data_IF_427294305789
#
_entry.id   IF_427294305789
#
_cell.length_a   1.000
_cell.length_b   1.000
_cell.length_c   1.000
_cell.angle_alpha   90.00
_cell.angle_beta   90.00
_cell.angle_gamma   90.00
#
_symmetry.space_group_name_H-M   'P 1'
#
loop_
_entity.id
_entity.type
_entity.pdbx_description
1 polymer ?
#
# COMPACT_ATOMS: atom_id res chain seq x y z
N UNK A 1 3.35 -1.84 -15.07
CA UNK A 1 3.78 -3.03 -15.37
C UNK A 1 5.17 -3.32 -15.81
N UNK A 2 5.90 -2.01 -15.91
CA UNK A 2 7.39 -1.75 -16.71
C UNK A 2 7.92 -1.87 -15.06
N UNK A 3 7.56 -1.04 -14.05
CA UNK A 3 8.35 -1.23 -12.80
C UNK A 3 8.24 -2.53 -12.30
N UNK A 4 7.38 -3.12 -12.17
CA UNK A 4 6.76 -4.04 -11.42
C UNK A 4 8.18 -5.79 -12.15
N UNK A 5 8.25 -5.25 -13.46
CA UNK A 5 9.24 -6.53 -14.16
C UNK A 5 10.77 -5.78 -13.64
N UNK A 6 11.12 -3.98 -13.17
CA UNK A 6 12.71 -3.60 -13.04
C UNK A 6 12.84 -4.39 -11.44
N UNK A 7 11.77 -4.11 -10.78
CA UNK A 7 11.86 -4.72 -9.46
C UNK A 7 11.89 -6.33 -9.43
N UNK A 8 11.59 -7.26 -10.11
CA UNK A 8 11.41 -8.90 -9.92
C UNK A 8 12.99 -8.92 -10.90
N UNK A 9 13.23 -7.92 -11.59
CA UNK A 9 15.15 -8.40 -11.97
C UNK A 9 16.03 -7.45 -10.97
N UNK A 10 16.14 -6.57 -10.23
CA UNK A 10 16.72 -5.83 -9.41
C UNK A 10 16.83 -6.10 -8.27
N UNK A 11 15.53 -7.08 -7.56
CA UNK A 11 15.44 -7.31 -6.12
C UNK A 11 14.73 -6.25 -5.48
N UNK A 12 14.00 -5.14 -6.29
CA UNK A 12 13.78 -3.97 -5.79
C UNK A 12 14.68 -3.11 -5.01
N UNK A 13 16.01 -3.20 -5.11
CA UNK A 13 17.18 -2.46 -4.92
C UNK A 13 17.00 -1.22 -5.63
N UNK A 14 18.53 -0.23 -5.44
CA UNK A 14 18.44 0.74 -6.02
C UNK A 14 19.39 0.79 -7.00
N UNK A 15 19.55 -0.34 -7.85
CA UNK A 15 20.25 -0.45 -8.53
C UNK A 15 19.95 0.25 -10.06
N UNK A 16 20.65 1.52 -10.41
CA UNK A 16 20.53 1.97 -11.62
C UNK A 16 20.26 1.22 -13.02
N UNK A 17 19.13 0.84 -13.31
CA UNK A 17 19.17 0.25 -14.75
C UNK A 17 20.01 1.68 -16.02
N UNK A 18 20.58 1.26 -16.93
CA UNK A 18 20.73 1.86 -18.21
C UNK A 18 19.56 1.83 -19.45
N UNK A 19 19.67 2.82 -19.82
CA UNK A 19 18.48 3.19 -20.92
C UNK A 19 18.12 2.26 -22.09
N UNK A 20 19.51 1.44 -22.25
CA UNK A 20 19.61 0.29 -23.21
C UNK A 20 18.78 -0.78 -22.23
N UNK A 21 19.50 -1.15 -20.86
CA UNK A 21 18.28 -2.24 -19.86
C UNK A 21 17.00 -2.12 -20.28
N UNK A 22 16.92 -0.83 -19.29
CA UNK A 22 15.09 -0.65 -19.81
C UNK A 22 14.38 -0.74 -20.99
N UNK A 23 15.77 -0.67 -21.69
CA UNK A 23 14.85 -0.57 -23.44
C UNK A 23 14.72 -2.22 -24.01
N UNK A 24 15.52 -3.09 -23.41
CA UNK A 24 15.42 -4.68 -22.89
C UNK A 24 13.94 -5.20 -22.34
N UNK A 25 14.19 -4.65 -21.46
CA UNK A 25 13.63 -4.92 -20.20
C UNK A 25 11.43 -4.78 -20.78
N UNK A 26 11.57 -3.37 -21.84
CA UNK A 26 10.48 -3.28 -22.30
C UNK A 26 10.18 -3.85 -23.82
N UNK A 27 11.12 -3.99 -24.32
CA UNK A 27 10.86 -5.49 -25.37
C UNK A 27 10.55 -6.87 -24.82
N UNK A 28 11.56 -7.07 -23.61
CA UNK A 28 10.83 -8.70 -23.19
C UNK A 28 9.33 -8.56 -22.86
N UNK A 29 8.96 -7.21 -22.01
CA UNK A 29 7.48 -6.96 -21.42
C UNK A 29 6.65 -7.50 -22.59
N UNK A 30 6.66 -6.61 -24.32
CA UNK A 30 6.10 -6.52 -25.03
C UNK A 30 6.10 -8.20 -25.59
N UNK A 31 7.30 -9.05 -25.66
CA UNK A 31 7.10 -10.10 -26.78
C UNK A 31 6.44 -11.08 -25.25
N UNK A 32 6.70 -10.91 -23.85
CA UNK A 32 5.86 -11.96 -23.36
C UNK A 32 4.48 -11.84 -23.10
N UNK A 33 3.92 -10.63 -23.18
CA UNK A 33 2.61 -10.20 -23.23
C UNK A 33 2.18 -11.09 -24.52
N UNK A 34 2.85 -11.03 -25.70
CA UNK A 34 2.14 -11.51 -26.70
C UNK A 34 2.62 -13.41 -27.08
N UNK A 35 3.65 -13.62 -25.84
CA UNK A 35 3.54 -15.41 -25.93
C UNK A 35 2.47 -15.81 -25.13
N UNK A 36 2.12 -14.73 -23.77
CA UNK A 36 0.44 -15.34 -23.38
C UNK A 36 -0.78 -15.49 -24.19
N UNK A 37 -0.86 -14.41 -25.14
CA UNK A 37 -1.90 -14.36 -26.30
C UNK A 37 -1.63 -15.63 -26.97
N UNK A 38 -0.77 -15.51 -27.64
CA UNK A 38 -0.04 -16.72 -28.78
C UNK A 38 -0.61 -18.51 -28.03
N UNK A 39 -0.13 -18.41 -26.44
CA UNK A 39 -0.53 -19.32 -25.77
C UNK A 39 -2.25 -19.92 -25.25
N UNK A 40 -2.89 -18.49 -25.20
CA UNK A 40 -3.99 -18.93 -24.96
C UNK A 40 -4.36 -18.81 -23.80
N UNK A 41 -3.73 -18.15 -22.72
CA UNK A 41 -4.09 -17.46 -21.50
C UNK A 41 -4.52 -16.08 -21.10
N UNK A 42 -5.13 -16.35 -19.92
CA UNK A 42 -6.11 -15.26 -19.87
C UNK A 42 -5.19 -13.93 -19.56
N UNK A 43 -4.23 -13.88 -18.82
CA UNK A 43 -3.78 -12.94 -19.20
C UNK A 43 -1.93 -13.64 -18.60
N UNK A 44 -0.78 -12.45 -18.46
CA UNK A 44 0.26 -12.77 -19.20
C UNK A 44 0.83 -12.95 -17.24
N UNK A 45 2.19 -13.47 -17.06
CA UNK A 45 2.43 -13.69 -15.84
C UNK A 45 4.29 -13.85 -16.56
N UNK A 46 4.79 -13.84 -14.96
CA UNK A 46 6.30 -13.48 -14.68
C UNK A 46 6.75 -14.95 -16.00
N UNK A 47 6.51 -16.03 -15.74
CA UNK A 47 7.16 -17.39 -16.86
C UNK A 47 7.39 -16.34 -18.02
N UNK A 48 5.91 -15.83 -19.09
CA UNK A 48 6.05 -15.63 -19.93
C UNK A 48 7.63 -14.20 -20.43
N UNK A 49 7.69 -13.49 -19.32
CA UNK A 49 8.75 -12.67 -19.49
C UNK A 49 9.94 -13.08 -18.95
N UNK A 50 10.08 -14.13 -18.36
CA UNK A 50 11.26 -15.14 -18.61
C UNK A 50 11.73 -15.71 -19.20
N UNK A 51 10.55 -16.17 -20.28
CA UNK A 51 10.89 -16.72 -21.50
C UNK A 51 11.25 -15.84 -23.05
N UNK A 52 10.67 -14.65 -22.79
CA UNK A 52 10.74 -14.04 -23.65
C UNK A 52 12.53 -13.03 -23.52
N UNK A 53 12.98 -12.85 -22.51
CA UNK A 53 13.79 -12.42 -21.72
C UNK A 53 15.31 -13.60 -22.45
N UNK A 54 14.95 -14.67 -22.44
CA UNK A 54 15.39 -16.02 -22.54
C UNK A 54 15.65 -15.91 -24.30
N UNK A 55 14.63 -16.16 -24.35
CA UNK A 55 14.80 -16.13 -26.26
C UNK A 55 15.00 -14.82 -26.85
N UNK A 56 15.16 -13.49 -26.49
CA UNK A 56 15.79 -12.41 -26.58
C UNK A 56 17.58 -12.64 -26.14
N UNK A 57 18.06 -13.69 -25.57
CA UNK A 57 19.43 -13.49 -25.47
C UNK A 57 19.82 -14.55 -26.58
N UNK A 58 19.17 -15.93 -26.47
CA UNK A 58 19.63 -16.51 -27.61
C UNK A 58 19.87 -15.81 -29.14
N UNK A 59 19.18 -15.03 -29.51
CA UNK A 59 18.36 -14.25 -30.22
C UNK A 59 19.86 -13.17 -30.98
N UNK A 60 20.18 -12.70 -29.86
CA UNK A 60 20.99 -11.67 -29.51
C UNK A 60 22.67 -12.28 -30.00
N UNK A 61 22.93 -13.47 -29.16
CA UNK A 61 24.07 -14.45 -29.54
C UNK A 61 24.23 -15.09 -30.72
N UNK A 62 23.11 -15.42 -31.05
CA UNK A 62 23.30 -16.30 -32.84
C UNK A 62 23.48 -15.08 -34.30
N UNK A 63 22.90 -13.67 -33.76
CA UNK A 63 23.20 -13.09 -34.34
C UNK A 63 24.48 -12.45 -35.26
N UNK A 64 24.70 -12.49 -36.10
CA UNK A 64 25.63 -11.89 -36.91
C UNK A 64 25.74 -10.22 -36.27
N UNK A 65 27.14 -10.18 -36.12
CA UNK A 65 27.34 -8.96 -35.03
C UNK A 65 26.60 -8.70 -33.77
N UNK A 66 26.02 -9.29 -33.51
CA UNK A 66 25.63 -9.57 -31.81
C UNK A 66 26.72 -9.13 -30.69
N UNK A 67 26.30 -8.61 -29.39
CA UNK A 67 27.02 -8.05 -28.52
C UNK A 67 26.91 -9.34 -27.54
N UNK A 68 27.79 -10.45 -27.15
CA UNK A 68 28.14 -11.09 -26.13
C UNK A 68 27.49 -10.75 -25.04
N UNK A 69 27.84 -9.44 -24.40
CA UNK A 69 27.73 -8.83 -23.32
C UNK A 69 26.35 -8.03 -23.21
N UNK A 70 25.72 -8.18 -24.10
CA UNK A 70 24.27 -7.83 -24.40
C UNK A 70 23.35 -9.15 -23.81
N UNK A 71 23.51 -10.29 -24.67
CA UNK A 71 23.08 -11.68 -24.27
C UNK A 71 23.22 -11.96 -23.11
N UNK A 72 24.47 -11.46 -22.05
CA UNK A 72 24.78 -12.17 -20.80
C UNK A 72 23.54 -11.51 -20.21
N UNK A 73 23.97 -10.49 -20.46
CA UNK A 73 23.11 -9.32 -19.53
C UNK A 73 21.62 -9.39 -19.59
N UNK A 74 20.80 -10.18 -20.62
CA UNK A 74 19.77 -10.38 -20.87
C UNK A 74 19.25 -12.05 -20.31
N UNK A 75 20.55 -12.83 -20.10
CA UNK A 75 20.27 -13.93 -19.36
C UNK A 75 20.25 -13.99 -18.09
N UNK A 76 21.24 -13.10 -17.33
CA UNK A 76 21.05 -12.96 -16.34
C UNK A 76 19.72 -12.24 -15.60
N UNK A 77 19.38 -11.36 -16.24
CA UNK A 77 17.91 -10.82 -16.01
C UNK A 77 16.58 -12.07 -16.01
N UNK A 78 16.65 -12.68 -16.77
CA UNK A 78 16.07 -14.48 -17.06
C UNK A 78 16.35 -14.70 -15.83
N UNK A 79 17.48 -15.28 -15.20
CA UNK A 79 17.59 -15.90 -14.54
C UNK A 79 16.84 -14.91 -13.07
N UNK A 80 16.98 -13.63 -12.91
CA UNK A 80 16.47 -12.83 -12.12
C UNK A 80 15.06 -13.29 -12.27
N UNK A 81 14.02 -13.00 -13.11
CA UNK A 81 12.95 -13.26 -13.48
C UNK A 81 12.09 -14.94 -12.89
N UNK A 82 13.41 -15.91 -13.39
CA UNK A 82 12.79 -16.96 -12.79
C UNK A 82 12.89 -17.19 -11.60
N UNK A 83 13.50 -16.30 -10.52
CA UNK A 83 12.78 -16.59 -9.53
C UNK A 83 11.62 -16.95 -8.62
N UNK A 84 10.94 -15.90 -9.65
CA UNK A 84 9.74 -14.91 -9.45
C UNK A 84 8.65 -16.47 -10.18
N UNK A 85 9.18 -17.47 -10.51
CA UNK A 85 8.32 -18.35 -11.42
C UNK A 85 8.48 -19.74 -10.49
N UNK A 86 8.70 -19.65 -9.08
CA UNK A 86 9.38 -20.78 -8.51
C UNK A 86 9.08 -20.39 -7.17
N UNK A 87 8.89 -21.27 -6.08
CA UNK A 87 8.98 -21.52 -4.67
C UNK A 87 7.67 -20.31 -4.20
N UNK A 88 7.85 -19.66 -3.25
CA UNK A 88 6.74 -18.63 -2.34
C UNK A 88 6.60 -17.91 -3.62
N UNK A 89 7.48 -17.06 -4.35
CA UNK A 89 7.06 -16.05 -5.28
C UNK A 89 6.51 -16.72 -6.54
N UNK A 90 6.50 -17.89 -6.89
CA UNK A 90 5.85 -18.23 -8.30
C UNK A 90 4.50 -18.97 -7.69
N UNK A 91 3.71 -18.96 -6.19
CA UNK A 91 2.40 -19.21 -5.69
C UNK A 91 2.28 -17.88 -5.82
N UNK A 92 2.63 -17.09 -5.12
CA UNK A 92 2.39 -15.60 -5.63
C UNK A 92 1.75 -14.90 -6.51
N UNK A 93 2.95 -14.69 -7.23
CA UNK A 93 2.91 -13.59 -8.55
C UNK A 93 2.70 -14.70 -10.23
N UNK A 94 3.24 -15.73 -9.69
CA UNK A 94 2.80 -16.38 -11.28
C UNK A 94 1.60 -17.63 -11.42
N UNK A 95 0.52 -17.29 -10.97
CA UNK A 95 -0.61 -17.47 -11.61
C UNK A 95 -1.64 -17.06 -11.99
N UNK A 96 -2.40 -17.64 -12.36
CA UNK A 96 -3.73 -16.57 -13.13
C UNK A 96 -4.44 -16.18 -11.86
N UNK A 97 -5.19 -15.03 -12.06
CA UNK A 97 -6.14 -14.25 -11.11
C UNK A 97 -7.36 -13.49 -12.00
N UNK A 98 -8.23 -13.31 -11.06
CA UNK A 98 -9.23 -12.21 -11.55
C UNK A 98 -8.76 -11.10 -10.77
N UNK A 99 -9.50 -10.03 -11.10
CA UNK A 99 -8.96 -8.75 -10.92
C UNK A 99 -9.98 -8.51 -9.50
N UNK A 100 -10.72 -7.48 -8.91
CA UNK A 100 -11.19 -6.76 -8.32
C UNK A 100 -12.46 -6.67 -8.71
N UNK A 101 -13.64 -7.45 -8.33
CA UNK A 101 -15.18 -7.35 -8.61
C UNK A 101 -14.82 -5.80 -8.45
N UNK A 102 -16.18 -5.14 -9.38
CA UNK A 102 -17.07 -4.00 -9.13
C UNK A 102 -18.24 -4.28 -8.14
N UNK A 103 -18.42 -5.47 -8.00
CA UNK A 103 -19.96 -6.03 -7.34
C UNK A 103 -19.12 -5.71 -5.84
N UNK A 104 -17.61 -5.28 -5.38
CA UNK A 104 -16.93 -5.46 -3.97
C UNK A 104 -17.66 -4.11 -3.69
N UNK A 105 -18.11 -4.38 -2.40
CA UNK A 105 -17.62 -3.00 -1.53
C UNK A 105 -16.81 -3.12 -0.82
N UNK A 106 -15.99 -3.66 -0.27
CA UNK A 106 -14.97 -3.92 0.82
C UNK A 106 -13.84 -4.63 0.16
N UNK A 107 -12.27 -4.46 -0.25
CA UNK A 107 -11.63 -5.39 -0.46
C UNK A 107 -10.77 -4.60 0.53
N UNK A 108 -10.51 -6.43 0.97
CA UNK A 108 -8.92 -6.37 1.97
C UNK A 108 -7.65 -6.70 1.31
N UNK A 109 -6.43 -6.15 1.88
CA UNK A 109 -5.35 -6.39 0.97
C UNK A 109 -4.66 -6.82 2.17
N UNK A 110 -4.45 -8.27 2.82
CA UNK A 110 -3.43 -8.36 3.57
C UNK A 110 -1.71 -8.57 3.36
N UNK A 111 -0.98 -7.50 3.79
CA UNK A 111 0.31 -7.91 3.05
C UNK A 111 1.34 -7.55 3.96
N UNK A 112 0.94 -7.73 5.72
CA UNK A 112 2.07 -8.06 6.42
C UNK A 112 2.74 -9.39 6.71
N UNK A 113 1.94 -10.40 6.20
CA UNK A 113 3.13 -11.59 5.95
C UNK A 113 4.13 -11.75 5.38
N UNK A 114 3.87 -10.73 3.74
CA UNK A 114 4.57 -10.62 2.85
C UNK A 114 6.53 -9.75 3.30
N UNK A 115 5.73 -9.17 4.48
CA UNK A 115 7.12 -8.39 5.00
C UNK A 115 7.97 -9.53 5.84
N UNK A 116 7.37 -10.30 6.39
CA UNK A 116 8.32 -11.90 7.15
C UNK A 116 9.03 -12.93 6.69
N UNK A 117 7.94 -13.01 4.98
CA UNK A 117 8.36 -14.02 3.51
C UNK A 117 9.66 -14.03 3.22
N UNK A 118 10.02 -12.84 2.40
CA UNK A 118 11.07 -12.61 2.52
C UNK A 118 11.13 -11.45 1.00
N UNK A 119 11.05 -10.09 2.27
CA UNK A 119 11.80 -9.13 1.33
C UNK A 119 11.13 -8.06 1.09
N UNK A 120 11.63 -6.31 0.91
CA UNK A 120 10.81 -5.08 0.01
C UNK A 120 10.25 -4.96 -1.09
N UNK A 121 10.65 -6.09 -2.11
CA UNK A 121 10.40 -6.54 -3.17
C UNK A 121 9.25 -7.31 -3.33
N UNK A 122 8.90 -8.19 -2.74
CA UNK A 122 7.76 -8.91 -2.68
C UNK A 122 6.90 -8.21 -2.47
N UNK A 123 6.78 -7.29 -1.27
CA UNK A 123 6.07 -6.08 -0.86
C UNK A 123 5.67 -4.87 -2.07
N UNK A 124 6.90 -4.84 -2.84
CA UNK A 124 6.86 -3.32 -3.87
C UNK A 124 6.03 -4.24 -5.40
N UNK A 125 5.88 -5.67 -5.49
CA UNK A 125 5.53 -6.11 -6.68
C UNK A 125 3.93 -6.08 -6.09
N UNK A 126 4.04 -6.52 -4.83
CA UNK A 126 2.30 -6.71 -4.52
C UNK A 126 1.67 -5.63 -4.53
N UNK A 127 2.22 -3.98 -3.97
CA UNK A 127 1.73 -2.70 -3.37
C UNK A 127 1.35 -2.44 -5.09
N UNK A 128 2.46 -2.67 -6.13
CA UNK A 128 2.40 -2.10 -7.71
C UNK A 128 1.20 -2.51 -8.20
N UNK A 129 1.33 -3.67 -8.32
CA UNK A 129 0.14 -5.08 -8.90
C UNK A 129 -1.41 -4.62 -8.24
N UNK A 130 -1.27 -3.88 -6.84
CA UNK A 130 -3.14 -3.45 -6.28
C UNK A 130 -3.01 -2.23 -7.25
N UNK A 131 -2.15 -1.10 -6.92
CA UNK A 131 -2.14 0.15 -7.64
C UNK A 131 -2.91 0.05 -9.06
N UNK A 132 -2.07 -0.83 -9.68
CA UNK A 132 -2.35 -1.21 -11.13
C UNK A 132 -4.10 -1.74 -11.15
N UNK A 133 -4.21 -2.37 -10.27
CA UNK A 133 -5.65 -3.27 -10.14
C UNK A 133 -6.27 -2.43 -10.10
N UNK A 134 -6.77 -1.57 -9.26
CA UNK A 134 -7.16 -0.60 -8.56
C UNK A 134 -7.37 0.43 -9.60
N UNK A 135 -6.50 0.94 -10.60
CA UNK A 135 -6.50 2.21 -11.63
C UNK A 135 -7.35 1.24 -12.55
N UNK A 136 -7.33 -0.02 -12.95
CA UNK A 136 -8.15 -0.42 -13.82
C UNK A 136 -9.36 -0.31 -13.68
N UNK A 137 -9.84 -0.83 -12.38
CA UNK A 137 -11.39 -0.86 -11.67
C UNK A 137 -11.27 0.65 -11.67
N UNK A 138 -10.95 1.53 -11.40
CA UNK A 138 -11.13 2.88 -11.34
C UNK A 138 -11.77 3.42 -12.80
N UNK A 139 -10.61 3.17 -13.98
CA UNK A 139 -10.95 3.76 -15.15
C UNK A 139 -12.77 2.89 -15.59
N UNK A 140 -13.07 1.60 -15.08
CA UNK A 140 -13.75 0.56 -15.32
C UNK A 140 -15.25 1.79 -14.56
N UNK A 141 -15.20 1.90 -13.92
CA UNK A 141 -16.54 2.68 -12.55
C UNK A 141 -16.31 4.59 -13.10
N UNK A 142 -15.36 4.83 -13.92
CA UNK A 142 -15.05 6.25 -14.11
C UNK A 142 -16.63 7.05 -14.76
N UNK A 143 -17.39 6.68 -15.25
CA UNK A 143 -18.70 7.27 -15.51
C UNK A 143 -19.85 6.58 -14.80
N UNK A 144 -19.94 6.01 -13.42
CA UNK A 144 -20.51 5.14 -12.87
C UNK A 144 -21.29 6.28 -11.57
N UNK A 145 -20.51 7.31 -11.76
CA UNK A 145 -20.55 8.42 -10.70
C UNK A 145 -20.32 7.53 -8.71
N UNK A 146 -19.65 6.11 -9.09
CA UNK A 146 -19.01 5.46 -7.77
C UNK A 146 -17.86 5.81 -7.38
N UNK A 147 -17.56 6.31 -6.38
CA UNK A 147 -16.32 6.77 -6.06
C UNK A 147 -15.29 5.55 -5.33
N UNK A 148 -13.90 5.44 -5.89
CA UNK A 148 -12.84 4.18 -4.65
C UNK A 148 -12.07 5.00 -3.77
N UNK A 149 -12.22 4.86 -2.89
CA UNK A 149 -11.17 4.93 -1.61
C UNK A 149 -10.44 3.99 -1.33
N UNK A 150 -9.50 4.26 -1.72
CA UNK A 150 -7.96 3.18 -1.37
C UNK A 150 -7.36 3.70 0.16
N UNK A 151 -7.18 3.00 0.90
CA UNK A 151 -6.85 3.16 2.35
C UNK A 151 -5.33 1.91 2.53
N UNK A 152 -4.56 2.70 2.79
CA UNK A 152 -3.20 2.16 2.74
C UNK A 152 -2.93 2.55 4.46
N UNK A 153 -2.68 1.46 5.01
CA UNK A 153 -2.30 1.27 6.61
C UNK A 153 -0.86 1.27 6.17
N UNK A 154 -0.31 1.64 7.09
CA UNK A 154 1.48 1.96 7.72
C UNK A 154 2.06 2.00 6.56
N UNK A 155 1.65 2.82 5.76
CA UNK A 155 2.24 3.23 4.69
C UNK A 155 3.94 3.78 4.53
N UNK A 156 4.37 4.21 5.82
CA UNK A 156 5.89 4.27 6.31
C UNK A 156 6.63 3.23 5.71
N UNK A 157 5.95 1.92 5.03
CA UNK A 157 6.46 0.43 4.81
C UNK A 157 6.82 0.43 3.42
N UNK A 158 5.75 1.16 2.75
CA UNK A 158 5.91 1.48 1.69
C UNK A 158 6.72 2.77 1.20
N UNK A 159 7.26 3.74 2.13
CA UNK A 159 7.52 4.63 2.28
C UNK A 159 9.65 4.39 2.06
N UNK A 160 9.76 3.37 2.83
CA UNK A 160 11.14 2.69 2.28
C UNK A 160 11.27 2.06 1.35
N UNK A 161 10.77 2.14 0.16
CA UNK A 161 10.82 1.21 -1.06
C UNK A 161 10.53 2.16 -2.15
N UNK A 162 11.43 2.71 -2.44
CA UNK A 162 11.64 3.45 -3.78
C UNK A 162 10.72 3.34 -4.71
N UNK A 163 10.70 2.38 -5.67
CA UNK A 163 10.46 2.01 -7.02
C UNK A 163 8.74 1.61 -6.53
N UNK A 164 8.94 1.47 -5.69
CA UNK A 164 6.91 1.19 -5.12
C UNK A 164 6.26 2.62 -4.94
N UNK A 165 6.60 3.44 -4.13
CA UNK A 165 6.42 4.99 -3.91
C UNK A 165 6.72 5.72 -4.87
N UNK A 166 7.64 5.73 -6.25
CA UNK A 166 7.39 6.20 -7.42
C UNK A 166 5.78 6.19 -8.45
N UNK A 167 5.84 4.57 -8.15
CA UNK A 167 4.43 4.10 -8.78
C UNK A 167 3.46 4.30 -7.95
N UNK A 168 3.12 4.54 -6.70
CA UNK A 168 2.43 5.09 -6.15
C UNK A 168 2.43 6.79 -6.03
N UNK A 169 2.82 7.41 -6.53
CA UNK A 169 3.12 8.63 -6.56
C UNK A 169 2.51 8.84 -8.44
N UNK A 170 2.43 8.22 -9.28
CA UNK A 170 2.65 8.33 -10.78
C UNK A 170 0.82 7.74 -10.74
N UNK A 171 0.52 6.64 -10.18
CA UNK A 171 -1.02 6.10 -9.57
C UNK A 171 -2.10 7.33 -8.99
N UNK A 172 -1.32 8.08 -7.84
CA UNK A 172 -1.94 9.11 -7.60
C UNK A 172 -2.78 10.17 -7.90
N UNK A 173 -1.39 10.16 -9.36
CA UNK A 173 -2.13 11.54 -10.32
C UNK A 173 -3.14 10.89 -11.10
N UNK A 174 -3.55 9.66 -11.53
CA UNK A 174 -3.98 9.33 -12.27
C UNK A 174 -5.89 8.90 -11.49
N UNK A 175 -5.14 8.69 -9.84
CA UNK A 175 -7.01 8.38 -9.41
C UNK A 175 -7.51 9.68 -9.06
N UNK A 176 -6.95 10.50 -9.04
CA UNK A 176 -7.41 11.94 -9.48
C UNK A 176 -8.30 12.54 -10.16
N UNK A 177 -7.81 12.04 -11.30
CA UNK A 177 -8.55 11.67 -13.08
C UNK A 177 -10.14 11.00 -12.51
N UNK A 178 -9.73 9.61 -11.54
CA UNK A 178 -10.88 8.84 -11.86
C UNK A 178 -12.22 8.48 -10.82
N UNK A 179 -12.18 9.99 -10.11
CA UNK A 179 -12.91 9.72 -8.74
C UNK A 179 -12.61 8.72 -7.88
N UNK A 180 -11.13 8.47 -7.98
CA UNK A 180 -10.22 7.78 -6.53
C UNK A 180 -9.74 8.21 -6.00
N UNK A 181 -9.85 8.17 -4.39
CA UNK A 181 -9.16 9.10 -3.62
C UNK A 181 -8.37 7.71 -2.70
N UNK A 182 -6.85 8.59 -2.08
CA UNK A 182 -5.77 8.10 -1.57
C UNK A 182 -5.66 8.73 -0.14
N UNK A 183 -5.68 7.58 0.78
CA UNK A 183 -5.99 8.05 1.96
C UNK A 183 -4.77 7.24 2.52
N UNK A 184 -3.02 7.84 3.33
CA UNK A 184 -2.30 7.27 3.54
C UNK A 184 -2.38 7.50 5.47
N UNK A 185 -2.47 6.54 6.30
CA UNK A 185 -2.27 6.35 7.48
C UNK A 185 -0.72 5.89 7.82
N UNK A 186 0.15 6.84 8.71
CA UNK A 186 1.16 6.74 8.60
C UNK A 186 1.21 7.06 10.48
N UNK A 187 2.74 6.26 10.69
CA UNK A 187 2.82 6.71 12.20
C UNK A 187 3.85 7.97 12.20
N UNK A 188 5.03 7.85 11.06
CA UNK A 188 5.82 9.18 10.81
C UNK A 188 5.77 9.39 9.24
N UNK A 189 6.14 10.78 9.48
CA UNK A 189 5.74 11.21 7.72
C UNK A 189 7.37 11.75 7.82
N UNK A 190 8.44 11.63 8.40
CA UNK A 190 9.71 11.76 8.01
C UNK A 190 10.33 10.45 6.97
N UNK A 191 9.58 9.06 6.91
CA UNK A 191 9.96 7.98 6.03
C UNK A 191 9.49 8.63 5.21
N UNK A 192 8.63 9.86 4.93
CA UNK A 192 8.32 10.23 3.10
C UNK A 192 9.47 10.80 2.62
N UNK A 193 10.30 10.49 2.00
CA UNK A 193 11.95 10.93 1.75
C UNK A 193 12.01 10.92 -0.12
N UNK A 194 12.54 12.08 -0.49
CA UNK A 194 12.21 11.90 -1.92
C UNK A 194 11.22 12.52 -2.54
N UNK A 195 10.65 11.90 -3.60
CA UNK A 195 9.86 11.49 -4.41
C UNK A 195 8.55 11.39 -3.87
N UNK A 196 8.56 10.64 -2.53
CA UNK A 196 7.95 9.97 -1.41
C UNK A 196 6.93 11.44 -1.27
N UNK A 197 7.76 12.22 -0.62
CA UNK A 197 7.17 13.08 -0.13
C UNK A 197 6.45 14.57 -1.25
N UNK A 198 6.47 14.38 -2.69
CA UNK A 198 5.57 15.01 -3.38
C UNK A 198 3.77 14.48 -3.38
N UNK A 199 3.77 13.15 -2.62
CA UNK A 199 2.54 12.57 -2.33
C UNK A 199 2.16 13.42 -0.78
N UNK A 200 2.95 13.63 0.16
CA UNK A 200 2.22 14.56 0.70
C UNK A 200 1.94 15.90 0.84
N UNK A 201 2.59 16.54 0.15
CA UNK A 201 2.48 18.44 -0.65
C UNK A 201 1.42 18.09 -1.24
N UNK A 202 0.81 16.97 -1.79
CA UNK A 202 -0.20 17.28 -2.69
C UNK A 202 -1.68 17.05 -1.88
N UNK A 203 -1.25 16.07 -0.36
CA UNK A 203 -2.91 15.84 0.01
C UNK A 203 -3.16 16.99 0.11
N UNK A 204 -4.73 17.11 -0.01
CA UNK A 204 -5.74 18.35 0.19
C UNK A 204 -6.26 18.13 1.92
N UNK A 205 -6.08 17.29 2.21
CA UNK A 205 -6.21 17.22 3.85
C UNK A 205 -5.44 16.75 4.36
N UNK A 206 -5.15 17.06 5.89
CA UNK A 206 -4.49 16.08 6.81
C UNK A 206 -4.97 16.37 7.81
N UNK A 207 -4.69 14.89 8.65
CA UNK A 207 -5.41 14.32 10.25
C UNK A 207 -4.31 14.40 11.04
N UNK A 208 -4.33 14.89 11.65
CA UNK A 208 -2.80 15.23 11.95
C UNK A 208 -3.36 14.90 14.31
N UNK A 209 -2.59 13.43 14.48
CA UNK A 209 -2.74 13.50 16.29
C UNK A 209 -1.97 14.32 16.72
N UNK A 210 -1.88 14.05 18.14
CA UNK A 210 -1.49 15.02 18.95
C UNK A 210 0.18 14.47 18.62
N UNK A 211 1.18 15.41 18.28
CA UNK A 211 2.92 15.52 18.08
C UNK A 211 3.11 16.22 19.11
N UNK A 212 4.38 15.64 19.71
CA UNK A 212 5.68 16.43 20.09
C UNK A 212 6.55 17.54 19.57
N UNK A 213 6.72 18.33 20.24
CA UNK A 213 7.83 19.26 19.84
C UNK A 213 8.51 18.89 18.78
N UNK A 214 8.92 17.65 18.85
CA UNK A 214 10.11 17.62 17.60
C UNK A 214 9.21 16.85 16.68
N UNK A 215 8.41 16.18 16.50
CA UNK A 215 7.45 15.45 15.50
C UNK A 215 7.13 16.96 14.80
N UNK A 216 6.29 18.09 15.94
CA UNK A 216 6.10 19.52 14.88
C UNK A 216 7.24 19.92 14.40
N UNK A 217 8.35 20.05 14.80
CA UNK A 217 9.42 20.28 13.97
C UNK A 217 9.76 19.51 12.24
N UNK A 218 9.46 18.42 12.73
CA UNK A 218 9.74 17.45 11.46
C UNK A 218 8.58 17.54 10.59
N UNK A 219 7.06 17.76 10.88
CA UNK A 219 5.92 17.45 10.41
C UNK A 219 6.57 19.57 9.57
N UNK A 220 6.56 20.47 9.90
CA UNK A 220 6.73 21.81 9.38
C UNK A 220 7.46 21.42 8.48
N UNK A 221 8.45 20.73 8.29
CA UNK A 221 9.52 20.83 7.28
C UNK A 221 8.94 20.17 5.40
N UNK A 222 8.55 19.46 6.03
CA UNK A 222 7.46 18.55 5.12
C UNK A 222 5.88 19.05 4.86
N UNK A 223 5.21 19.37 5.78
CA UNK A 223 4.11 20.09 5.27
C UNK A 223 3.68 21.38 5.96
N UNK A 224 4.87 22.18 5.93
CA UNK A 224 4.96 23.98 5.90
C UNK A 224 3.77 23.89 7.15
N UNK A 225 3.30 23.80 8.14
CA UNK A 225 2.44 23.59 9.06
C UNK A 225 2.82 25.58 9.46
N UNK A 226 1.17 26.04 9.08
CA UNK A 226 1.08 27.24 10.03
C UNK A 226 0.98 27.50 11.39
N UNK A 227 1.57 28.67 11.87
CA UNK A 227 1.78 28.77 13.61
C UNK A 227 0.40 28.26 14.09
N UNK A 228 -0.32 28.50 13.29
CA UNK A 228 -2.01 28.21 14.27
C UNK A 228 -1.85 27.17 14.54
N UNK A 229 -2.04 26.08 13.32
CA UNK A 229 -1.77 24.49 13.23
C UNK A 229 -0.71 23.99 14.60
N UNK A 230 0.30 24.55 14.34
CA UNK A 230 1.96 24.48 15.59
C UNK A 230 1.07 24.56 16.45
N UNK A 231 0.46 25.13 17.13
CA UNK A 231 -0.52 25.64 18.12
C UNK A 231 -1.28 24.17 18.35
N UNK A 232 -2.16 24.30 17.76
CA UNK A 232 -3.51 23.54 17.82
C UNK A 232 -3.26 22.14 18.23
N UNK A 233 -2.05 21.74 16.96
CA UNK A 233 -1.82 19.90 17.25
C UNK A 233 -1.52 19.71 18.80
N UNK A 234 -0.91 20.55 20.06
CA UNK A 234 -0.47 20.27 21.02
C UNK A 234 -1.55 20.13 22.22
N UNK A 235 -2.46 20.08 21.84
CA UNK A 235 -3.85 20.61 22.47
C UNK A 235 -4.60 18.74 22.74
N UNK A 236 -4.68 18.21 21.29
CA UNK A 236 -5.38 17.03 21.07
C UNK A 236 -5.07 16.24 22.26
N UNK A 237 -6.37 15.96 23.00
CA UNK A 237 -5.92 14.22 24.28
C UNK A 237 -6.67 13.06 23.43
N UNK A 238 -6.05 12.20 23.85
CA UNK A 238 -6.52 11.05 24.05
C UNK A 238 -7.24 10.44 25.30
N UNK A 239 -7.97 9.83 25.25
CA UNK A 239 -9.09 9.08 26.22
C UNK A 239 -9.05 7.09 25.59
N UNK A 240 -8.49 6.40 26.27
CA UNK A 240 -8.56 5.06 25.85
C UNK A 240 -10.55 4.40 26.04
N UNK A 241 -10.47 3.93 24.96
CA UNK A 241 -12.25 3.48 24.42
C UNK A 241 -13.11 4.71 24.51
N UNK A 242 -13.04 5.73 24.31
CA UNK A 242 -13.65 7.14 24.54
C UNK A 242 -13.63 7.50 23.15
N UNK A 243 -12.35 8.34 22.93
CA UNK A 243 -12.34 9.19 21.60
C UNK A 243 -10.34 9.68 21.46
N UNK A 244 -10.40 9.96 20.26
CA UNK A 244 -8.76 10.39 20.14
C UNK A 244 -9.28 11.70 19.29
N UNK A 245 -8.88 12.67 20.17
CA UNK A 245 -8.69 14.31 19.58
C UNK A 245 -7.59 14.02 18.18
N UNK A 246 -7.77 14.96 17.39
CA UNK A 246 -6.40 15.30 16.05
C UNK A 246 -6.48 17.21 15.60
N UNK A 247 -5.97 17.59 14.58
CA UNK A 247 -5.82 18.44 14.04
C UNK A 247 -6.73 18.46 12.47
N UNK A 248 -7.68 18.68 12.04
CA UNK A 248 -7.41 18.66 10.53
C UNK A 248 -6.96 19.97 9.95
N UNK A 249 -5.98 19.49 8.86
CA UNK A 249 -5.60 20.81 8.19
C UNK A 249 -5.93 20.94 6.54
N UNK A 250 -6.15 21.93 6.05
CA UNK A 250 -6.26 21.52 4.60
C UNK A 250 -5.55 23.02 4.12
N UNK A 251 -5.71 23.25 2.91
CA UNK A 251 -5.56 24.37 1.88
C UNK A 251 -6.65 25.05 1.55
N UNK A 252 -8.21 24.74 1.87
CA UNK A 252 -9.44 24.99 1.85
C UNK A 252 -9.73 25.71 2.56
N UNK A 253 -9.87 25.42 3.76
CA UNK A 253 -10.99 24.91 5.27
C UNK A 253 -9.76 25.09 6.11
N UNK A 254 -10.22 26.14 7.10
CA UNK A 254 -9.44 26.51 8.55
C UNK A 254 -9.21 25.44 9.42
N UNK A 255 -7.87 25.47 9.83
CA UNK A 255 -7.16 24.48 10.42
C UNK A 255 -8.39 24.32 12.08
N UNK A 256 -8.91 22.72 12.09
CA UNK A 256 -9.80 22.52 12.88
C UNK A 256 -9.37 21.62 13.96
N UNK A 257 -9.59 21.99 15.43
CA UNK A 257 -9.46 20.80 16.21
C UNK A 257 -11.03 19.44 15.95
N UNK A 258 -10.51 18.21 15.48
CA UNK A 258 -11.35 17.36 15.51
C UNK A 258 -11.34 16.09 16.78
N UNK A 259 -12.45 15.71 16.85
CA UNK A 259 -12.90 14.31 17.79
C UNK A 259 -12.86 13.08 17.04
N UNK A 260 -12.34 11.92 17.52
CA UNK A 260 -13.04 10.69 16.63
C UNK A 260 -13.34 10.61 18.05
N UNK A 261 -14.80 9.71 17.70
CA UNK A 261 -15.78 9.05 18.55
C UNK A 261 -15.78 7.61 17.66
N UNK A 262 -15.00 6.48 17.17
CA UNK A 262 -15.33 5.46 16.83
C UNK A 262 -16.52 4.52 17.31
N UNK A 263 -17.21 3.95 16.42
CA UNK A 263 -18.30 2.77 17.30
C UNK A 263 -17.57 2.00 18.03
N UNK A 264 -18.47 1.67 18.90
CA UNK A 264 -17.96 0.75 20.24
C UNK A 264 -17.27 -0.94 19.57
N UNK A 265 -18.19 -1.26 18.71
CA UNK A 265 -17.45 -2.78 17.87
C UNK A 265 -16.67 -2.37 16.86
N UNK A 266 -16.49 -1.15 16.35
CA UNK A 266 -15.11 -1.14 15.44
C UNK A 266 -13.90 -1.29 15.96
N UNK A 267 -13.94 -0.40 17.32
CA UNK A 267 -12.45 -0.90 18.14
C UNK A 267 -12.75 -2.23 18.70
N UNK A 268 -13.22 -2.53 19.27
CA UNK A 268 -13.34 -3.90 19.77
C UNK A 268 -13.12 -5.13 18.84
N UNK A 269 -13.06 -5.15 17.61
CA UNK A 269 -12.88 -5.95 16.21
C UNK A 269 -11.02 -5.25 15.76
N UNK A 270 -11.29 -4.26 16.12
CA UNK A 270 -9.82 -3.79 15.69
C UNK A 270 -8.37 -3.93 16.86
N UNK A 271 -8.92 -4.26 17.80
CA UNK A 271 -8.10 -4.36 18.93
C UNK A 271 -7.20 -5.46 18.24
N UNK A 272 -5.76 -4.44 19.04
CA UNK A 272 -4.29 -5.39 18.29
C UNK A 272 -3.36 -5.13 19.58
N UNK A 273 -3.62 -4.89 20.84
CA UNK A 273 -2.51 -4.56 22.09
C UNK A 273 -2.68 -5.66 22.53
N UNK A 274 -1.99 -5.90 23.68
CA UNK A 274 -1.35 -7.54 24.22
C UNK A 274 -2.56 -7.77 25.11
N UNK A 275 -2.52 -6.64 25.56
CA UNK A 275 -3.80 -6.21 26.95
C UNK A 275 -5.34 -6.47 26.71
N UNK A 276 -5.11 -6.20 25.13
CA UNK A 276 -6.72 -6.33 24.51
C UNK A 276 -7.00 -7.56 24.04
N UNK A 277 -6.03 -8.25 23.48
CA UNK A 277 -6.15 -9.87 23.13
C UNK A 277 -6.10 -10.14 24.14
N UNK A 278 -5.44 -10.02 25.46
CA UNK A 278 -5.75 -11.07 26.54
C UNK A 278 -7.27 -10.73 27.35
N UNK A 279 -7.49 -9.66 27.22
CA UNK A 279 -9.03 -9.18 28.35
C UNK A 279 -10.22 -10.45 27.10
N UNK A 280 -9.52 -10.10 25.96
CA UNK A 280 -10.68 -11.28 24.87
C UNK A 280 -10.50 -12.18 25.11
N UNK A 281 -9.43 -13.11 25.17
CA UNK A 281 -9.47 -14.02 25.38
C UNK A 281 -10.00 -15.02 26.71
N UNK A 282 -9.60 -14.17 27.60
CA UNK A 282 -10.01 -14.04 28.90
C UNK A 282 -11.97 -14.26 29.21
N UNK A 283 -12.53 -13.41 28.40
CA UNK A 283 -14.25 -13.49 27.72
C UNK A 283 -14.51 -15.29 27.39
N UNK A 284 -13.72 -14.91 26.07
CA UNK A 284 -14.06 -16.41 25.57
C UNK A 284 -14.21 -17.30 26.37
N UNK A 285 -12.99 -17.50 27.61
CA UNK A 285 -12.97 -18.73 28.34
C UNK A 285 -13.73 -18.65 29.38
N UNK A 286 -14.18 -17.67 30.12
CA UNK A 286 -14.91 -17.33 30.99
C UNK A 286 -16.33 -17.68 30.54
N UNK A 287 -17.23 -17.53 29.69
CA UNK A 287 -18.08 -17.68 28.89
C UNK A 287 -18.35 -18.42 27.80
N UNK A 288 -17.32 -19.08 27.68
CA UNK A 288 -17.62 -20.14 26.48
C UNK A 288 -17.87 -19.82 25.07
N UNK A 289 -17.30 -18.99 24.56
CA UNK A 289 -17.63 -18.11 23.66
C UNK A 289 -16.66 -18.17 22.49
N UNK A 290 -17.91 -17.27 21.43
CA UNK A 290 -16.69 -17.38 20.21
C UNK A 290 -15.90 -15.85 20.10
N UNK A 291 -14.81 -15.56 19.11
CA UNK A 291 -14.30 -14.60 19.18
C UNK A 291 -14.94 -13.52 18.87
N UNK A 292 -15.87 -13.36 17.94
CA UNK A 292 -16.93 -12.38 17.61
C UNK A 292 -18.15 -11.96 18.59
N UNK A 293 -18.69 -12.87 19.62
CA UNK A 293 -19.08 -12.96 20.43
C UNK A 293 -18.42 -12.10 21.74
N UNK A 294 -16.85 -12.26 22.10
CA UNK A 294 -16.42 -11.97 23.11
C UNK A 294 -16.07 -10.28 22.35
N UNK A 295 -15.90 -9.99 21.40
CA UNK A 295 -15.44 -8.50 21.25
C UNK A 295 -17.21 -7.68 20.59
N UNK A 296 -18.24 -8.53 20.78
CA UNK A 296 -19.65 -7.75 21.13
C UNK A 296 -19.65 -7.35 22.44
N UNK A 297 -19.17 -8.51 23.23
CA UNK A 297 -19.55 -7.88 24.47
C UNK A 297 -18.18 -6.72 25.31
N UNK A 298 -17.00 -6.81 24.96
CA UNK A 298 -15.76 -5.63 24.76
C UNK A 298 -16.41 -4.28 24.39
N UNK A 299 -17.04 -4.25 23.17
CA UNK A 299 -18.12 -3.31 22.53
C UNK A 299 -19.19 -2.64 23.21
N UNK A 300 -19.81 -3.61 24.34
CA UNK A 300 -20.80 -3.66 25.38
C UNK A 300 -20.06 -2.79 26.14
N UNK A 301 -18.86 -2.71 26.65
CA UNK A 301 -17.90 -2.76 27.79
C UNK A 301 -17.89 -1.22 27.73
N UNK A 302 -17.27 -1.16 26.55
CA UNK A 302 -17.13 0.47 25.71
C UNK A 302 -18.55 1.31 26.03
N UNK A 303 -19.77 1.23 25.51
CA UNK A 303 -20.67 1.95 25.35
C UNK A 303 -21.07 2.30 26.72
N UNK A 304 -20.83 1.13 27.49
CA UNK A 304 -21.11 1.42 29.10
C UNK A 304 -20.30 1.98 29.75
N UNK A 305 -18.78 2.41 29.53
CA UNK A 305 -17.94 3.07 29.75
C UNK A 305 -18.17 4.73 29.68
N UNK A 306 -18.77 4.94 28.27
CA UNK A 306 -19.04 5.62 27.27
C UNK A 306 -20.40 6.59 28.04
N UNK A 307 -21.50 5.62 28.48
CA UNK A 307 -22.40 6.63 28.74
C UNK A 307 -21.90 6.82 30.49
N UNK A 308 -21.99 5.86 31.22
CA UNK A 308 -21.65 6.50 32.44
C UNK A 308 -20.46 8.07 32.40
N UNK A 309 -19.75 8.02 31.94
CA UNK A 309 -19.06 9.06 31.75
C UNK A 309 -20.22 10.39 31.34
N UNK A 310 -20.56 10.02 30.24
CA UNK A 310 -21.66 11.46 30.21
C UNK A 310 -22.88 11.59 31.49
N UNK A 311 -22.81 10.39 31.91
CA UNK A 311 -23.82 11.11 33.11
C UNK A 311 -22.87 11.71 34.24
N UNK A 312 -21.80 11.34 34.21
CA UNK A 312 -20.80 11.81 35.24
C UNK A 312 -20.31 13.59 34.90
N UNK A 313 -20.81 14.25 33.84
CA UNK A 313 -20.47 15.59 33.25
C UNK A 313 -21.47 16.62 33.21
N UNK A 314 -22.68 15.57 33.05
CA UNK A 314 -23.71 16.42 33.56
C UNK A 314 -24.54 17.11 34.25
#
# INVERSE_FOLDING_TARGET
MEYILRIMITGGGAQELSQAEIARINRALVRGLRLSVAEGEPHARPIHMMRAMRAMADEEMARKGGQPAAAENMSNMADALERWTQGVNGRLFNRHAEGFSEDYDLTVIELGALGKLGGSDMLAVAGLSAIYTITALAEKLQNTGRAIEVKIDEAHLWAKVPLLMSGLVVGSKVFRKLNCWLMLITQDVTDFKGDAAKILTNAEFWWLMRMSAAEITQATEILSLSDEAKHLIRFPRKEERRFVEGISISGKFPETLIRYVPPSLMLALGQTDGKEKEHRADLMRKHGISELDAALMVAEEIETARRAYQEQAA
#
